data_IF_649411979785
#
_entry.id   IF_649411979785
#
_cell.length_a   1.000
_cell.length_b   1.000
_cell.length_c   1.000
_cell.angle_alpha   90.00
_cell.angle_beta   90.00
_cell.angle_gamma   90.00
#
_symmetry.space_group_name_H-M   'P 1'
#
loop_
_entity.id
_entity.type
_entity.pdbx_description
1 polymer ?
#
# COMPACT_ATOMS: atom_id res chain seq x y z
N UNK A 1 -25.18 10.58 -5.06
CA UNK A 1 -24.36 10.64 -5.46
C UNK A 1 -22.99 9.76 -5.36
N UNK A 2 -23.21 8.70 -6.54
CA UNK A 2 -22.32 7.73 -6.55
C UNK A 2 -20.66 8.66 -6.77
N UNK A 3 -19.79 8.63 -5.77
CA UNK A 3 -18.23 8.62 -6.41
C UNK A 3 -17.71 7.71 -7.22
N UNK A 4 -17.16 8.74 -8.36
CA UNK A 4 -16.51 7.99 -9.48
C UNK A 4 -14.86 7.54 -8.86
N UNK A 5 -15.19 6.07 -9.83
CA UNK A 5 -13.71 5.74 -9.26
C UNK A 5 -12.86 5.94 -9.63
N UNK A 6 -11.62 5.88 -9.33
CA UNK A 6 -10.60 6.15 -9.93
C UNK A 6 -9.64 6.10 -11.27
N UNK A 7 -10.43 4.60 -11.62
CA UNK A 7 -10.27 4.84 -13.10
C UNK A 7 -10.96 5.61 -14.39
N UNK A 8 -12.16 5.92 -13.95
CA UNK A 8 -12.85 6.96 -14.57
C UNK A 8 -11.77 8.15 -14.69
N UNK A 9 -10.89 8.66 -13.94
CA UNK A 9 -10.15 9.93 -13.93
C UNK A 9 -9.19 9.90 -14.81
N UNK A 10 -8.48 8.25 -14.84
CA UNK A 10 -7.28 7.80 -15.83
C UNK A 10 -7.29 7.72 -16.81
N UNK A 11 -8.10 7.58 -17.46
CA UNK A 11 -8.74 7.20 -18.86
C UNK A 11 -8.51 8.04 -19.34
N UNK A 12 -9.14 9.60 -19.18
CA UNK A 12 -9.01 10.61 -19.91
C UNK A 12 -7.87 11.37 -19.97
N UNK A 13 -6.89 11.37 -19.04
CA UNK A 13 -5.74 11.59 -19.03
C UNK A 13 -4.65 10.54 -19.40
N UNK A 14 -4.88 9.30 -19.76
CA UNK A 14 -3.80 8.42 -20.56
C UNK A 14 -4.31 9.18 -22.17
N UNK A 15 -5.28 8.82 -22.59
CA UNK A 15 -5.64 9.48 -23.87
C UNK A 15 -5.64 10.84 -24.49
N UNK A 16 -4.98 11.83 -23.85
CA UNK A 16 -4.37 12.85 -23.60
C UNK A 16 -2.52 12.60 -23.94
N UNK A 17 -2.40 11.52 -23.63
CA UNK A 17 -0.67 11.11 -23.34
C UNK A 17 -0.37 11.18 -22.11
N UNK A 18 -0.16 12.14 -20.88
CA UNK A 18 0.48 12.68 -20.15
C UNK A 18 0.81 11.37 -19.58
N UNK A 19 2.04 11.06 -18.62
CA UNK A 19 2.32 10.51 -17.73
C UNK A 19 1.45 10.40 -16.47
N UNK A 20 1.34 9.67 -15.60
CA UNK A 20 0.68 9.26 -15.02
C UNK A 20 1.26 8.56 -13.40
N UNK A 21 0.81 9.62 -11.73
CA UNK A 21 1.29 9.07 -10.94
C UNK A 21 -0.14 8.54 -10.25
N UNK A 22 -0.31 7.72 -9.48
CA UNK A 22 -1.45 7.37 -8.83
C UNK A 22 -1.49 7.34 -7.72
N UNK A 23 -2.08 7.53 -6.71
CA UNK A 23 -2.31 7.87 -4.84
C UNK A 23 -3.76 7.42 -5.07
N UNK A 24 -4.97 7.74 -5.77
CA UNK A 24 -6.40 7.64 -5.04
C UNK A 24 -6.54 6.01 -3.92
N UNK A 25 -6.24 5.00 -4.18
CA UNK A 25 -6.60 3.96 -3.67
C UNK A 25 -5.53 3.68 -2.02
N UNK A 26 -4.12 4.74 -2.42
CA UNK A 26 -3.30 4.70 -1.15
C UNK A 26 -3.93 5.93 -0.25
N UNK A 27 -4.64 5.94 0.36
CA UNK A 27 -4.50 6.74 1.08
C UNK A 27 -4.43 6.51 3.15
N UNK A 28 -3.32 6.07 3.36
CA UNK A 28 -3.40 5.24 5.01
C UNK A 28 -3.38 6.16 6.12
N UNK A 29 -3.96 7.64 6.23
CA UNK A 29 -4.39 8.67 6.43
C UNK A 29 -5.62 8.15 7.13
N UNK A 30 -6.32 7.38 5.80
CA UNK A 30 -7.88 6.56 6.29
C UNK A 30 -7.84 5.26 6.64
N UNK A 31 -8.07 5.29 8.23
CA UNK A 31 -8.05 4.02 8.95
C UNK A 31 -9.25 3.28 8.71
N UNK A 32 -9.12 1.71 8.74
CA UNK A 32 -10.40 1.36 8.95
C UNK A 32 -9.83 -0.33 9.79
N UNK A 33 -11.13 -0.93 10.55
CA UNK A 33 -10.96 -1.85 11.39
C UNK A 33 -10.57 -3.19 10.46
N UNK A 34 -9.47 -4.13 10.65
CA UNK A 34 -8.89 -5.59 9.92
C UNK A 34 -7.51 -4.94 9.55
N UNK A 35 -7.75 -5.98 8.17
CA UNK A 35 -6.53 -6.13 7.09
C UNK A 35 -6.56 -5.34 6.31
N UNK A 36 -6.59 -3.66 6.53
CA UNK A 36 -6.89 -3.22 5.09
C UNK A 36 -5.94 -2.96 4.29
N UNK A 37 -4.47 -3.28 5.04
CA UNK A 37 -3.45 -3.62 3.56
C UNK A 37 -3.77 -3.89 2.47
N UNK A 38 -4.54 -5.37 2.46
CA UNK A 38 -5.20 -6.10 1.54
C UNK A 38 -5.76 -4.82 0.47
N UNK A 39 -6.27 -4.50 0.79
CA UNK A 39 -7.07 -3.41 -0.09
C UNK A 39 -5.70 -2.28 -1.05
N UNK A 40 -4.82 -2.11 -0.19
CA UNK A 40 -4.22 -1.45 -0.85
C UNK A 40 -3.20 -2.59 -1.98
N UNK A 41 -2.71 -3.43 -1.33
CA UNK A 41 -2.24 -4.65 -2.48
C UNK A 41 -2.47 -4.76 -3.91
N UNK A 42 -3.93 -4.77 -3.24
CA UNK A 42 -5.21 -5.29 -4.62
C UNK A 42 -5.16 -4.36 -5.97
N UNK A 43 -4.94 -3.04 -5.27
CA UNK A 43 -5.04 -1.85 -5.80
C UNK A 43 -4.14 -1.67 -7.00
N UNK A 44 -4.26 -2.11 -8.70
CA UNK A 44 -2.88 -2.13 -9.50
C UNK A 44 -3.46 -0.64 -10.64
N UNK A 45 -2.42 0.32 -10.72
CA UNK A 45 -2.78 1.57 -10.99
C UNK A 45 -2.95 1.33 -12.58
N UNK A 46 -2.37 -0.09 -13.21
CA UNK A 46 -2.94 -0.24 -14.72
C UNK A 46 -4.15 -0.90 -14.96
N UNK A 47 -5.01 -1.35 -13.69
CA UNK A 47 -6.21 -1.75 -14.55
C UNK A 47 -7.36 -1.01 -14.45
N UNK A 48 -7.10 0.00 -15.48
CA UNK A 48 -7.84 0.57 -16.04
C UNK A 48 -8.38 -0.17 -17.27
N UNK A 49 -9.60 0.95 -18.64
CA UNK A 49 -10.18 0.70 -19.77
C UNK A 49 -9.08 1.18 -21.03
N UNK A 50 -8.03 0.97 -21.30
CA UNK A 50 -7.36 1.24 -22.08
C UNK A 50 -6.21 0.69 -22.85
N UNK A 51 -5.57 0.53 -24.19
CA UNK A 51 -4.47 0.23 -24.43
C UNK A 51 -3.09 0.27 -23.89
N UNK A 52 -2.41 -0.91 -24.43
CA UNK A 52 -1.02 -1.12 -23.60
C UNK A 52 -0.17 0.40 -23.69
N UNK A 53 -0.08 0.93 -24.62
CA UNK A 53 0.43 2.73 -24.36
C UNK A 53 -0.45 3.33 -23.59
N UNK A 54 -1.26 3.19 -23.38
CA UNK A 54 -2.21 3.98 -22.47
C UNK A 54 -1.39 3.64 -20.87
N UNK A 55 -1.60 2.37 -20.64
CA UNK A 55 -1.74 1.62 -19.52
C UNK A 55 0.34 2.49 -19.01
N UNK A 56 1.10 2.00 -20.09
CA UNK A 56 2.33 2.44 -19.51
C UNK A 56 2.93 3.91 -19.51
N UNK A 57 1.84 5.13 -19.80
CA UNK A 57 1.89 5.98 -19.43
C UNK A 57 1.75 6.16 -17.13
N UNK A 58 1.53 4.90 -17.39
CA UNK A 58 1.52 4.90 -15.83
C UNK A 58 2.94 4.78 -15.11
N UNK A 59 3.99 5.70 -14.55
CA UNK A 59 5.16 5.54 -14.45
C UNK A 59 4.80 5.21 -12.93
N UNK A 60 4.08 5.15 -12.13
CA UNK A 60 4.58 4.56 -10.72
C UNK A 60 3.13 4.97 -9.86
N UNK A 61 3.80 5.07 -8.55
CA UNK A 61 2.57 5.74 -7.53
C UNK A 61 3.32 6.16 -6.20
N UNK A 62 1.81 6.45 -5.62
CA UNK A 62 2.58 7.77 -4.07
C UNK A 62 1.54 6.98 -3.07
N UNK A 63 1.91 6.69 -1.86
CA UNK A 63 1.39 6.09 -0.35
C UNK A 63 0.48 7.88 0.23
N UNK A 64 0.00 8.09 0.30
CA UNK A 64 -0.71 9.35 1.15
C UNK A 64 -0.41 8.85 2.61
N UNK A 65 0.15 9.80 3.25
CA UNK A 65 -0.08 10.13 4.61
C UNK A 65 -0.19 11.41 5.04
N UNK A 66 -1.62 11.70 5.16
CA UNK A 66 -1.98 13.31 5.57
C UNK A 66 -1.96 13.19 7.22
N UNK A 67 -1.88 14.54 7.48
CA UNK A 67 -1.46 14.98 8.74
C UNK A 67 -2.54 15.41 9.65
N UNK A 68 -3.98 15.42 9.26
CA UNK A 68 -4.74 16.07 9.77
C UNK A 68 -5.02 14.98 11.42
N UNK A 69 -5.05 13.33 11.65
CA UNK A 69 -5.02 12.91 12.67
C UNK A 69 -3.31 12.27 12.78
N UNK A 70 -2.35 12.49 12.03
CA UNK A 70 -1.15 11.84 12.10
C UNK A 70 -0.26 13.16 12.67
N UNK A 71 1.02 12.44 13.95
CA UNK A 71 2.31 13.13 14.06
C UNK A 71 2.95 12.22 14.55
N UNK A 72 4.33 12.91 15.47
CA UNK A 72 5.26 11.98 15.97
C UNK A 72 4.86 11.06 16.43
N UNK A 73 3.77 10.71 17.24
CA UNK A 73 3.13 9.53 18.06
C UNK A 73 2.81 8.32 17.67
N UNK A 74 1.72 9.13 16.19
CA UNK A 74 1.67 7.42 15.46
C UNK A 74 1.57 7.41 14.04
N UNK A 75 2.48 8.34 13.28
CA UNK A 75 3.19 8.02 12.28
C UNK A 75 3.56 6.76 11.95
N UNK A 76 4.95 5.72 12.36
CA UNK A 76 5.87 5.44 12.13
C UNK A 76 4.68 4.17 11.80
N UNK A 77 4.11 3.83 13.59
CA UNK A 77 3.28 2.32 13.86
C UNK A 77 1.80 2.37 12.40
N UNK A 78 1.18 3.67 12.40
CA UNK A 78 0.14 3.74 11.08
C UNK A 78 0.59 3.83 9.89
N UNK A 79 1.96 3.92 9.38
CA UNK A 79 2.10 3.80 8.15
C UNK A 79 3.06 2.37 7.93
N UNK A 80 4.25 1.62 8.70
CA UNK A 80 4.16 0.77 8.55
C UNK A 80 3.43 -0.69 9.59
N UNK A 81 3.57 -1.66 8.59
CA UNK A 81 3.89 -2.23 7.52
C UNK A 81 2.97 -2.10 6.34
N UNK A 82 1.95 -1.28 6.94
CA UNK A 82 0.79 -0.95 5.34
C UNK A 82 1.23 -0.19 4.20
N UNK A 83 2.28 0.48 4.03
CA UNK A 83 3.05 1.29 3.53
C UNK A 83 3.98 0.54 2.51
N UNK A 84 4.23 -1.23 3.10
CA UNK A 84 4.94 -2.36 2.00
C UNK A 84 3.88 -2.62 1.39
N UNK A 85 2.65 -2.80 1.18
CA UNK A 85 1.90 -3.35 0.75
C UNK A 85 2.14 -2.53 -0.61
N UNK A 86 2.15 -1.32 -0.98
CA UNK A 86 1.94 -0.37 -2.10
C UNK A 86 3.38 -0.43 -2.35
N UNK A 87 4.53 -0.67 -1.69
CA UNK A 87 5.92 -0.53 -1.77
C UNK A 87 6.26 -2.25 -3.12
N UNK A 88 5.69 -3.13 -2.57
CA UNK A 88 5.72 -4.28 -3.30
C UNK A 88 4.74 -4.38 -4.68
N UNK A 89 3.40 -4.03 -4.58
CA UNK A 89 2.64 -3.38 -5.88
C UNK A 89 3.47 -2.58 -6.89
N UNK A 90 4.36 -1.54 -6.20
CA UNK A 90 5.19 -0.89 -6.90
C UNK A 90 6.18 -1.05 -7.85
N UNK A 91 6.70 -2.24 -7.06
CA UNK A 91 8.09 -2.71 -7.81
C UNK A 91 8.30 -4.56 -8.51
N UNK A 92 7.18 -5.03 -7.51
CA UNK A 92 6.91 -6.40 -8.22
C UNK A 92 6.38 -6.48 -9.51
N UNK A 93 6.17 -7.18 -10.17
CA UNK A 93 5.85 -8.15 -11.23
C UNK A 93 3.94 -8.20 -11.17
N UNK A 94 3.14 -7.55 -11.56
CA UNK A 94 1.70 -7.41 -11.57
C UNK A 94 1.00 -8.96 -11.04
N UNK A 95 1.89 -10.08 -11.65
CA UNK A 95 1.49 -11.53 -11.92
C UNK A 95 1.75 -12.05 -10.37
N UNK A 96 2.65 -11.62 -9.84
CA UNK A 96 3.18 -11.73 -8.64
C UNK A 96 2.29 -11.49 -7.49
N UNK A 97 1.34 -10.00 -7.51
CA UNK A 97 0.20 -9.46 -6.75
C UNK A 97 -0.74 -9.24 -6.34
N UNK A 98 -1.14 -10.26 -6.58
CA UNK A 98 -2.56 -11.29 -6.64
C UNK A 98 -3.05 -11.98 -6.22
N UNK A 99 -2.35 -12.35 -5.11
CA UNK A 99 -2.48 -13.29 -3.86
C UNK A 99 -2.42 -12.82 -2.53
N UNK A 100 -3.09 -12.12 -1.66
CA UNK A 100 -3.18 -11.48 -0.44
C UNK A 100 -2.46 -12.24 0.52
N UNK A 101 -3.17 -13.94 0.43
CA UNK A 101 -2.86 -15.09 1.11
C UNK A 101 -1.02 -15.00 1.26
N UNK A 102 -0.95 -15.37 0.09
CA UNK A 102 0.50 -15.32 -0.04
C UNK A 102 1.44 -14.83 0.88
N UNK A 103 0.99 -13.13 0.12
CA UNK A 103 1.53 -12.04 0.65
C UNK A 103 1.79 -11.73 2.11
N UNK A 104 0.78 -12.13 2.71
CA UNK A 104 0.33 -12.15 4.47
C UNK A 104 1.16 -12.81 4.82
N UNK A 105 2.17 -13.59 4.58
CA UNK A 105 3.21 -14.26 5.22
C UNK A 105 4.49 -13.44 5.10
N UNK A 106 5.06 -13.30 4.06
CA UNK A 106 5.97 -12.17 3.90
C UNK A 106 5.91 -11.06 4.56
N UNK A 107 5.05 -10.58 4.26
CA UNK A 107 4.35 -9.25 4.56
C UNK A 107 4.91 -9.49 6.27
N UNK A 108 4.73 -10.10 6.84
CA UNK A 108 4.49 -10.56 8.67
C UNK A 108 6.14 -10.43 8.83
N UNK A 109 6.81 -11.48 8.16
CA UNK A 109 8.06 -11.52 7.97
C UNK A 109 8.48 -10.67 7.86
N UNK A 110 8.34 -9.17 6.96
CA UNK A 110 9.13 -8.20 6.43
C UNK A 110 8.50 -7.02 7.93
N UNK A 111 7.81 -7.28 8.32
CA UNK A 111 7.30 -6.43 10.09
C UNK A 111 8.03 -7.22 11.02
N UNK A 112 8.30 -7.94 11.35
CA UNK A 112 9.79 -8.76 12.24
C UNK A 112 10.99 -8.31 12.29
N UNK A 113 10.70 -8.57 10.83
CA UNK A 113 12.28 -7.16 10.43
C UNK A 113 12.51 -5.82 10.69
N UNK A 114 11.37 -5.71 10.60
CA UNK A 114 11.15 -3.65 11.07
C UNK A 114 11.42 -3.83 12.55
N UNK A 115 10.54 -4.24 13.36
CA UNK A 115 10.75 -4.05 14.53
C UNK A 115 12.32 -4.58 15.08
N UNK A 116 13.20 -5.31 14.32
CA UNK A 116 14.94 -5.69 14.60
C UNK A 116 15.25 -4.47 14.00
N UNK A 117 14.81 -4.04 13.52
CA UNK A 117 15.74 -2.46 13.25
C UNK A 117 15.06 -1.26 13.43
N UNK A 118 14.54 -1.26 14.97
CA UNK A 118 14.09 -0.07 15.48
C UNK A 118 12.56 0.38 15.30
N UNK A 119 12.16 -0.22 14.29
CA UNK A 119 11.16 0.58 13.54
C UNK A 119 9.72 -0.21 14.28
N UNK A 120 8.54 0.86 14.83
CA UNK A 120 7.69 0.04 15.32
C UNK A 120 6.04 0.34 14.57
N UNK A 121 6.49 -0.90 13.72
CA UNK A 121 5.54 -1.52 13.07
C UNK A 121 4.65 -2.05 13.78
N UNK A 122 3.50 -1.91 13.22
CA UNK A 122 1.91 -2.48 13.92
C UNK A 122 1.94 -3.89 13.15
N UNK A 123 1.06 -4.51 13.95
CA UNK A 123 0.82 -5.96 13.29
C UNK A 123 0.00 -6.09 12.13
N UNK A 124 -0.07 -7.47 11.55
CA UNK A 124 -0.59 -7.51 10.46
C UNK A 124 -2.10 -8.79 10.54
N UNK A 125 -1.17 -9.84 11.51
CA UNK A 125 -1.69 -11.14 11.85
C UNK A 125 -1.59 -11.35 13.13
N UNK A 126 -2.28 -12.41 13.76
CA UNK A 126 -2.18 -12.58 15.27
C UNK A 126 -0.75 -13.61 14.74
N UNK A 127 -0.09 -13.12 15.87
CA UNK A 127 1.16 -14.20 16.16
C UNK A 127 2.56 -12.65 17.12
N UNK A 128 3.52 -13.03 17.02
CA UNK A 128 4.18 -12.68 17.63
C UNK A 128 5.83 -12.59 16.91
N UNK A 129 6.49 -11.59 17.09
CA UNK A 129 8.13 -11.54 16.87
C UNK A 129 9.29 -11.74 17.58
N UNK A 130 9.03 -12.78 18.46
CA UNK A 130 10.06 -12.76 19.41
C UNK A 130 10.39 -11.38 20.27
N UNK A 131 11.59 -11.92 20.88
CA UNK A 131 12.01 -10.47 21.88
C UNK A 131 12.27 -9.47 21.49
N UNK A 132 11.91 -8.93 20.56
CA UNK A 132 12.11 -7.42 19.83
C UNK A 132 10.40 -6.85 19.69
N UNK A 133 9.37 -7.13 20.23
CA UNK A 133 8.26 -6.91 20.40
C UNK A 133 7.75 -6.21 21.60
N UNK A 134 8.47 -7.02 22.54
CA UNK A 134 8.05 -6.53 24.12
C UNK A 134 9.84 -6.24 25.07
N UNK A 135 10.70 -5.51 24.31
CA UNK A 135 12.16 -4.60 24.89
C UNK A 135 12.46 -6.36 26.13
N UNK A 136 11.90 -7.21 25.74
CA UNK A 136 12.27 -8.32 26.62
C UNK A 136 13.99 -8.85 26.25
N UNK A 137 15.18 -8.20 27.01
CA UNK A 137 16.22 -8.50 27.42
C UNK A 137 16.52 -9.87 28.00
#
# INVERSE_FOLDING_TARGET
MKMKKWEDYIVPIAKKGYQIILSACWYLNYISYGMDWKKYYECDPRNFDGTDAEKDLVVGGEVCMWGEYVDGTNLLARLWPRASAVAERLWSPAELTNDTESASFRLDEQRCRMLRRGIPAQPILNGFCGDYEWDME
#
